data_IF_277623376001
#
_entry.id   IF_277623376001
#
_cell.length_a   1.000
_cell.length_b   1.000
_cell.length_c   1.000
_cell.angle_alpha   90.00
_cell.angle_beta   90.00
_cell.angle_gamma   90.00
#
_symmetry.space_group_name_H-M   'P 1'
#
loop_
_entity.id
_entity.type
_entity.pdbx_description
1 polymer ?
#
# COMPACT_ATOMS: atom_id res chain seq x y z
N UNK A 1 4.53 -11.90 13.26
CA UNK A 1 3.74 -10.97 13.80
C UNK A 1 2.40 -10.85 13.04
N UNK A 2 1.15 -10.31 13.74
CA UNK A 2 -0.38 -10.19 13.15
C UNK A 2 -0.56 -8.88 13.22
N UNK A 3 -1.00 -8.37 11.69
CA UNK A 3 -1.45 -6.82 11.95
C UNK A 3 -2.86 -6.80 11.23
N UNK A 4 -3.40 -5.65 11.64
CA UNK A 4 -4.86 -5.46 10.88
C UNK A 4 -4.79 -4.16 10.39
N UNK A 5 -5.42 -4.59 9.54
CA UNK A 5 -5.56 -2.40 8.62
C UNK A 5 -7.24 -2.90 7.90
N UNK A 6 -7.43 -1.79 7.72
CA UNK A 6 -8.35 -1.76 6.24
C UNK A 6 -8.07 -1.34 5.15
N UNK A 7 -8.63 -2.08 4.12
CA UNK A 7 -7.82 -1.59 2.95
C UNK A 7 -9.72 -1.50 2.27
N UNK A 8 -9.71 -0.58 0.76
CA UNK A 8 -10.83 -0.28 -0.16
C UNK A 8 -11.02 -1.39 -0.58
N UNK A 9 -12.00 -1.92 -1.39
CA UNK A 9 -12.38 -2.80 -2.18
C UNK A 9 -11.77 -2.92 -3.26
N UNK A 10 -11.76 -1.56 -3.84
CA UNK A 10 -11.04 -1.91 -5.40
C UNK A 10 -9.69 -2.29 -4.90
N UNK A 11 -8.81 -1.81 -3.79
CA UNK A 11 -7.36 -2.50 -3.74
C UNK A 11 -7.68 -3.71 -3.06
N UNK A 12 -8.52 -3.73 -2.17
CA UNK A 12 -8.96 -5.42 -1.90
C UNK A 12 -9.10 -6.32 -3.33
N UNK A 13 -10.02 -5.80 -4.31
CA UNK A 13 -9.71 -6.95 -4.82
C UNK A 13 -9.15 -6.79 -5.96
N UNK A 14 -7.99 -5.73 -6.27
CA UNK A 14 -7.10 -5.74 -6.98
C UNK A 14 -5.64 -6.62 -6.94
N UNK A 15 -5.55 -6.94 -5.16
CA UNK A 15 -4.93 -7.68 -4.69
C UNK A 15 -5.10 -9.60 -4.60
N UNK A 16 -6.75 -9.89 -4.41
CA UNK A 16 -7.07 -11.04 -4.79
C UNK A 16 -7.11 -11.77 -6.41
N UNK A 17 -7.34 -10.18 -7.49
CA UNK A 17 -6.90 -10.72 -8.65
C UNK A 17 -5.48 -10.93 -9.19
N UNK A 18 -4.75 -10.33 -8.23
CA UNK A 18 -3.14 -10.86 -8.44
C UNK A 18 -2.68 -9.26 -9.78
N UNK A 19 -3.55 -8.15 -10.07
CA UNK A 19 -3.47 -7.19 -10.77
C UNK A 19 -2.01 -6.29 -10.06
N UNK A 20 -2.77 -5.80 -8.13
CA UNK A 20 -2.11 -5.35 -7.20
C UNK A 20 -0.65 -6.22 -7.11
N UNK A 21 0.52 -5.82 -7.39
CA UNK A 21 1.88 -6.63 -7.12
C UNK A 21 2.24 -5.89 -5.74
N UNK A 22 2.10 -4.85 -5.46
CA UNK A 22 2.76 -3.79 -4.60
C UNK A 22 2.03 -2.65 -3.72
N UNK A 23 1.44 -2.58 -2.57
CA UNK A 23 0.65 -1.92 -1.96
C UNK A 23 1.62 -0.43 -1.03
N UNK A 24 1.04 0.70 -1.40
CA UNK A 24 1.15 1.93 -0.64
C UNK A 24 0.97 2.21 0.78
N UNK A 25 1.95 2.87 1.13
CA UNK A 25 1.17 3.63 2.46
C UNK A 25 2.16 4.73 3.08
N UNK A 26 1.93 5.12 3.78
CA UNK A 26 2.61 6.30 4.56
C UNK A 26 3.35 5.42 5.56
N UNK A 27 4.31 5.89 5.86
CA UNK A 27 5.53 4.80 6.62
C UNK A 27 5.25 5.42 8.04
N UNK A 28 4.25 5.28 8.68
CA UNK A 28 3.67 5.35 9.78
C UNK A 28 3.95 5.18 11.25
N UNK A 29 3.86 5.27 12.33
CA UNK A 29 4.02 4.63 13.51
C UNK A 29 3.90 3.27 13.36
N UNK A 30 2.62 2.94 12.86
CA UNK A 30 2.36 1.40 12.66
C UNK A 30 2.70 0.71 12.07
N UNK A 31 2.82 1.40 10.66
CA UNK A 31 3.71 0.46 9.46
C UNK A 31 5.26 0.34 9.35
N UNK A 32 5.58 0.91 10.51
CA UNK A 32 6.89 1.01 10.75
C UNK A 32 7.60 0.17 12.19
N UNK A 33 6.37 -0.62 11.71
CA UNK A 33 6.61 -2.50 13.28
C UNK A 33 6.30 -3.32 12.00
N UNK A 34 5.72 -3.33 11.04
CA UNK A 34 6.11 -4.41 10.28
C UNK A 34 7.28 -4.07 9.56
N UNK A 35 7.46 -5.79 9.71
CA UNK A 35 8.21 -6.57 9.03
C UNK A 35 8.20 -7.86 7.89
N UNK A 36 9.46 -7.61 7.46
CA UNK A 36 9.65 -9.03 6.26
C UNK A 36 9.33 -10.41 6.97
N UNK A 37 8.46 -11.04 6.44
CA UNK A 37 8.03 -12.60 7.45
C UNK A 37 6.79 -12.44 8.42
N UNK A 38 6.44 -10.73 8.57
CA UNK A 38 4.84 -10.24 9.65
C UNK A 38 3.79 -10.99 8.38
N UNK A 39 2.86 -10.99 9.09
CA UNK A 39 1.27 -11.35 8.41
C UNK A 39 0.38 -10.00 8.84
N UNK A 40 -0.52 -9.50 7.65
CA UNK A 40 -1.37 -8.74 7.69
C UNK A 40 -2.59 -9.30 7.21
N UNK A 41 -3.22 -8.79 8.34
CA UNK A 41 -5.14 -9.13 7.81
C UNK A 41 -5.49 -7.69 7.50
N UNK A 42 -5.99 -7.95 5.84
CA UNK A 42 -6.62 -6.53 5.45
C UNK A 42 -8.64 -7.59 5.62
N UNK A 43 -8.74 -6.01 6.33
CA UNK A 43 -10.19 -6.02 6.65
C UNK A 43 -10.97 -4.85 5.63
N UNK A 44 -11.60 -5.16 3.94
CA UNK A 44 -12.42 -4.98 3.87
C UNK A 44 -13.03 -3.49 3.60
N UNK A 45 -12.86 -2.10 3.38
CA UNK A 45 -14.01 -1.70 4.12
C UNK A 45 -14.59 -0.88 3.02
N UNK A 46 -15.61 -0.21 2.92
CA UNK A 46 -16.53 -0.08 4.91
C UNK A 46 -17.53 -1.36 5.10
N UNK A 47 -17.40 -1.88 4.22
CA UNK A 47 -18.22 -3.37 4.59
C UNK A 47 -17.73 -4.39 6.51
N UNK A 48 -16.60 -3.98 6.02
CA UNK A 48 -16.04 -5.25 7.03
C UNK A 48 -16.60 -6.45 6.95
N UNK A 49 -17.31 -7.01 6.06
CA UNK A 49 -17.51 -8.24 5.80
C UNK A 49 -16.73 -9.18 5.43
N UNK A 50 -15.56 -8.99 4.99
CA UNK A 50 -14.28 -9.88 4.21
C UNK A 50 -13.03 -9.64 4.27
N UNK A 51 -12.09 -10.49 4.54
CA UNK A 51 -11.13 -10.39 5.11
C UNK A 51 -10.03 -10.99 4.38
N UNK A 52 -8.72 -10.32 3.89
CA UNK A 52 -7.83 -10.74 2.97
C UNK A 52 -6.06 -11.03 4.25
N UNK A 53 -5.90 -12.29 4.21
CA UNK A 53 -4.32 -12.45 5.13
C UNK A 53 -3.14 -12.34 4.14
N UNK A 54 -2.33 -11.78 4.32
CA UNK A 54 -1.30 -12.29 3.36
C UNK A 54 -0.02 -11.89 4.20
N UNK A 55 1.09 -12.07 3.84
CA UNK A 55 2.73 -12.32 4.21
C UNK A 55 3.35 -11.10 3.07
N UNK A 56 3.90 -10.25 4.34
CA UNK A 56 5.09 -9.57 3.91
C UNK A 56 6.37 -10.07 3.22
N UNK A 57 6.39 -10.17 1.89
CA UNK A 57 7.50 -10.54 1.07
C UNK A 57 9.15 -9.62 1.06
N UNK A 58 8.46 -8.65 1.23
CA UNK A 58 9.36 -6.82 1.25
C UNK A 58 8.89 -5.88 1.20
N UNK A 59 9.63 -5.19 1.95
CA UNK A 59 9.73 -3.45 2.11
C UNK A 59 10.02 -2.67 1.76
N UNK A 60 10.13 -1.22 1.68
CA UNK A 60 11.00 -0.26 0.68
C UNK A 60 10.11 0.91 1.09
N UNK A 61 11.00 1.79 2.12
CA UNK A 61 11.07 3.22 1.86
C UNK A 61 11.66 3.84 1.33
N UNK A 62 10.71 4.96 1.21
CA UNK A 62 11.26 6.80 -0.02
C UNK A 62 10.85 7.45 1.30
N UNK A 63 11.50 8.86 0.34
CA UNK A 63 11.68 10.25 1.38
C UNK A 63 10.04 10.97 1.09
N UNK A 64 9.41 9.96 -0.09
CA UNK A 64 8.30 11.00 -0.70
C UNK A 64 7.99 9.65 -1.62
N UNK A 65 6.41 9.75 -2.19
CA UNK A 65 5.74 9.02 -3.07
C UNK A 65 6.17 9.53 -4.48
N UNK A 66 6.43 10.85 -4.78
CA UNK A 66 7.20 11.00 -6.11
C UNK A 66 8.03 9.94 -6.02
N UNK A 67 9.05 9.84 -5.42
CA UNK A 67 10.53 8.93 -5.31
C UNK A 67 9.83 7.79 -5.43
N UNK A 68 9.36 7.03 -4.91
CA UNK A 68 8.52 5.80 -4.81
C UNK A 68 7.89 5.34 -6.37
N UNK A 69 6.88 6.23 -6.71
CA UNK A 69 6.52 6.20 -8.05
C UNK A 69 7.16 6.19 -9.28
N UNK A 70 8.44 6.99 -9.01
CA UNK A 70 9.58 6.91 -10.19
C UNK A 70 10.37 5.82 -10.09
N UNK A 71 10.34 4.97 -8.95
CA UNK A 71 11.09 3.97 -8.92
C UNK A 71 10.11 2.61 -9.31
N UNK A 72 8.86 2.70 -8.99
CA UNK A 72 8.30 1.51 -9.00
C UNK A 72 7.32 1.68 -10.42
N UNK A 73 7.04 0.70 -11.29
CA UNK A 73 6.17 0.35 -12.77
C UNK A 73 5.01 0.50 -11.96
N UNK A 74 3.92 1.89 -12.52
CA UNK A 74 2.62 1.71 -12.26
C UNK A 74 1.60 0.30 -12.26
N UNK A 75 2.30 -0.47 -13.42
CA UNK A 75 1.05 -1.85 -13.62
C UNK A 75 1.66 -2.23 -12.25
N UNK A 76 2.26 -2.25 -11.49
CA UNK A 76 2.85 -3.24 -10.05
C UNK A 76 1.58 -2.57 -9.11
N UNK A 77 1.64 -1.06 -9.23
CA UNK A 77 -0.10 -0.48 -8.27
C UNK A 77 -1.64 -0.68 -9.07
N UNK A 78 -1.73 -1.52 -10.02
CA UNK A 78 -2.63 -1.58 -10.73
C UNK A 78 -3.22 -0.09 -11.35
N UNK A 79 -2.26 0.53 -11.66
CA UNK A 79 -2.45 1.81 -12.44
C UNK A 79 -1.98 1.94 -14.00
N UNK A 80 -1.94 0.78 -14.36
CA UNK A 80 -1.13 1.01 -16.05
C UNK A 80 -1.79 2.14 -16.71
N UNK A 81 -0.77 2.95 -17.16
CA UNK A 81 -1.23 3.97 -17.91
C UNK A 81 -2.24 5.17 -17.32
N UNK A 82 -1.79 5.50 -16.25
CA UNK A 82 -1.45 6.64 -15.63
C UNK A 82 -0.74 7.82 -15.53
N UNK A 83 -0.71 8.85 -15.45
CA UNK A 83 0.24 9.88 -15.18
C UNK A 83 0.44 9.94 -13.79
N UNK A 84 1.52 10.85 -13.21
CA UNK A 84 2.43 10.48 -12.66
C UNK A 84 1.68 11.60 -11.45
N UNK A 85 1.27 12.58 -12.26
CA UNK A 85 0.31 13.98 -11.10
C UNK A 85 -0.99 13.18 -10.81
N UNK A 86 -1.59 12.28 -11.73
CA UNK A 86 -2.70 11.40 -11.11
C UNK A 86 -2.65 10.45 -9.99
N UNK A 87 -1.33 9.59 -9.80
CA UNK A 87 -0.76 8.90 -8.93
C UNK A 87 -0.51 9.62 -7.43
N UNK A 88 -0.29 11.22 -7.74
CA UNK A 88 0.33 11.81 -6.37
C UNK A 88 -0.81 12.41 -5.95
N UNK A 89 -2.12 12.89 -6.95
CA UNK A 89 -3.35 13.21 -6.78
C UNK A 89 -3.95 12.74 -5.96
N UNK A 90 -4.02 11.35 -6.36
CA UNK A 90 -4.88 10.49 -5.70
C UNK A 90 -4.51 10.16 -4.59
N UNK A 91 -3.36 9.83 -4.54
CA UNK A 91 -2.29 9.42 -3.07
C UNK A 91 -2.51 10.72 -2.19
N UNK A 92 -2.70 11.67 -2.15
CA UNK A 92 -2.90 12.98 -1.30
C UNK A 92 -4.67 13.44 -1.25
N UNK A 93 -5.63 12.45 -1.69
CA UNK A 93 -7.06 12.57 -1.09
C UNK A 93 -7.05 11.42 0.27
N UNK A 94 -5.58 10.96 0.52
CA UNK A 94 -5.68 9.98 1.63
C UNK A 94 -4.89 10.44 2.55
N UNK A 95 -3.82 10.58 2.37
CA UNK A 95 -2.62 11.51 3.11
C UNK A 95 -2.38 13.15 2.90
N UNK A 96 -1.53 13.49 3.48
CA UNK A 96 -1.80 14.92 3.18
C UNK A 96 -0.08 15.39 3.07
N UNK A 97 0.32 16.28 2.18
CA UNK A 97 2.09 16.53 1.87
C UNK A 97 2.59 16.38 3.40
N UNK A 98 2.46 17.33 4.37
CA UNK A 98 2.59 17.31 5.67
C UNK A 98 3.23 15.96 5.92
N UNK A 99 2.28 14.92 6.45
CA UNK A 99 2.46 13.64 6.51
C UNK A 99 3.55 13.44 6.10
N UNK A 100 3.36 12.83 4.75
CA UNK A 100 4.53 12.38 3.90
C UNK A 100 5.84 12.99 4.36
N UNK A 101 6.03 14.67 4.59
CA UNK A 101 7.16 15.50 4.86
C UNK A 101 7.71 14.59 6.42
N UNK A 102 6.55 14.34 7.18
CA UNK A 102 7.27 14.16 8.58
C UNK A 102 7.38 12.00 8.82
N UNK A 103 6.39 12.23 7.61
CA UNK A 103 6.64 10.50 8.00
C UNK A 103 7.30 9.10 6.87
N UNK A 104 7.57 9.79 5.92
CA UNK A 104 7.92 8.91 4.53
C UNK A 104 6.97 8.33 4.24
N UNK A 105 7.50 7.68 3.23
CA UNK A 105 6.56 6.39 2.69
C UNK A 105 7.07 5.42 2.35
N UNK A 106 6.11 4.03 2.35
CA UNK A 106 6.75 2.70 2.69
C UNK A 106 5.85 2.10 1.38
N UNK A 107 6.68 0.85 0.61
CA UNK A 107 5.65 -0.09 -0.10
C UNK A 107 6.07 -1.26 0.45
N UNK A 108 5.13 -2.29 0.42
CA UNK A 108 4.89 -3.56 0.69
C UNK A 108 4.88 -4.71 -1.06
N UNK A 109 5.73 -5.50 -0.75
CA UNK A 109 4.70 -6.74 -1.52
C UNK A 109 4.31 -7.85 -0.63
N UNK A 110 3.17 -8.31 -0.84
CA UNK A 110 2.24 -8.82 -0.26
C UNK A 110 1.76 -10.37 -1.09
N UNK A 111 2.25 -11.76 -0.62
CA UNK A 111 1.27 -12.75 -0.46
C UNK A 111 0.25 -13.15 -0.24
N UNK A 112 -1.12 -13.33 -0.93
CA UNK A 112 -2.11 -13.90 0.02
C UNK A 112 -1.89 -15.28 0.27
N UNK A 113 -1.91 -15.60 1.59
CA UNK A 113 -2.05 -17.23 2.11
C UNK A 113 -3.58 -18.00 3.00
#
# INVERSE_FOLDING_TARGET
MVHKMGLHEEYFQSIIEGKKKVEVRLNDEKRRKIRVGDTIEFIKIPEQDETLTVQVTELREYKTFYEMYKDIPFEDFDCEGWAMNGMIDGTYEIYTPEQEKEWGTNVGNYNPI
#
